data_IF_435013851251
#
_entry.id   IF_435013851251
#
_cell.length_a   1.000
_cell.length_b   1.000
_cell.length_c   1.000
_cell.angle_alpha   90.00
_cell.angle_beta   90.00
_cell.angle_gamma   90.00
#
_symmetry.space_group_name_H-M   'P 1'
#
loop_
_entity.id
_entity.type
_entity.pdbx_description
1 polymer ?
#
# COMPACT_ATOMS: atom_id res chain seq x y z
N UNK A 1 14.67 -8.89 -2.82
CA UNK A 1 13.53 -9.27 -2.25
C UNK A 1 12.49 -7.91 -1.69
N UNK A 2 11.37 -7.40 -1.74
CA UNK A 2 11.00 -6.50 -0.97
C UNK A 2 11.17 -6.45 0.90
N UNK A 3 11.06 -5.31 1.19
CA UNK A 3 11.52 -5.04 3.11
C UNK A 3 9.50 -5.01 3.02
N UNK A 4 9.01 -5.34 4.22
CA UNK A 4 8.01 -5.62 4.46
C UNK A 4 6.96 -4.16 4.24
N UNK A 5 7.68 -2.91 4.45
CA UNK A 5 7.50 -1.49 4.21
C UNK A 5 7.37 -0.99 2.79
N UNK A 6 8.59 -1.73 2.16
CA UNK A 6 8.33 -1.27 0.44
C UNK A 6 7.30 -2.31 0.26
N UNK A 7 6.73 -3.58 0.46
CA UNK A 7 5.46 -4.36 0.16
C UNK A 7 4.40 -3.28 0.26
N UNK A 8 4.12 -2.87 1.70
CA UNK A 8 3.53 -2.13 1.83
C UNK A 8 2.47 -0.68 0.95
N UNK A 9 3.79 -0.09 0.72
CA UNK A 9 4.21 0.66 -0.19
C UNK A 9 3.32 0.87 -1.39
N UNK A 10 3.69 -0.12 -2.15
CA UNK A 10 3.34 -0.85 -3.01
C UNK A 10 1.85 -1.17 -3.07
N UNK A 11 1.38 -2.25 -2.08
CA UNK A 11 -0.60 -2.15 -2.13
C UNK A 11 -0.92 -0.65 -1.74
N UNK A 12 -0.48 -0.02 -1.25
CA UNK A 12 -1.01 1.50 -1.25
C UNK A 12 -1.18 2.08 -2.54
N UNK A 13 -0.53 1.84 -3.38
CA UNK A 13 -0.08 2.64 -4.88
C UNK A 13 -1.22 1.78 -5.87
N UNK A 14 -1.08 0.16 -5.58
CA UNK A 14 -2.02 -0.27 -6.47
C UNK A 14 -3.23 0.07 -6.07
N UNK A 15 -3.66 0.47 -4.69
CA UNK A 15 -4.84 0.62 -4.39
C UNK A 15 -5.57 2.32 -4.94
N UNK A 16 -4.29 2.88 -5.04
CA UNK A 16 -4.72 4.35 -5.64
C UNK A 16 -4.86 4.36 -6.93
N UNK A 17 -3.84 3.62 -7.76
CA UNK A 17 -4.41 3.44 -9.10
C UNK A 17 -5.50 2.49 -9.27
N UNK A 18 -5.97 1.34 -8.75
CA UNK A 18 -7.03 0.79 -8.44
C UNK A 18 -8.50 0.69 -8.08
N UNK A 19 -8.46 1.57 -7.37
CA UNK A 19 -9.51 1.79 -6.13
C UNK A 19 -10.29 0.03 -5.73
N UNK A 20 -8.94 -0.61 -5.30
CA UNK A 20 -9.37 -2.12 -5.54
C UNK A 20 -8.43 -2.70 -4.03
N UNK A 21 -8.31 -2.09 -2.72
CA UNK A 21 -6.68 -2.41 -1.88
C UNK A 21 -6.48 -3.52 -1.86
N UNK A 22 -8.06 -4.37 -1.38
CA UNK A 22 -7.19 -5.60 -0.45
C UNK A 22 -7.48 -7.01 -0.66
N UNK A 23 -8.35 -7.11 -1.97
CA UNK A 23 -8.34 -8.72 -2.29
C UNK A 23 -7.16 -8.93 -3.52
N UNK A 24 -7.15 -8.12 -3.97
CA UNK A 24 -6.10 -8.21 -5.65
C UNK A 24 -4.83 -8.18 -4.64
N UNK A 25 -4.56 -7.84 -3.90
CA UNK A 25 -2.98 -8.35 -2.87
C UNK A 25 -2.94 -9.58 -2.33
N UNK A 26 -3.75 -9.66 -1.35
CA UNK A 26 -3.88 -10.70 -0.86
C UNK A 26 -3.63 -11.95 -2.00
N UNK A 27 -4.67 -11.80 -3.13
CA UNK A 27 -4.36 -13.43 -3.97
C UNK A 27 -3.06 -13.36 -4.90
N UNK A 28 -2.42 -12.01 -5.07
CA UNK A 28 -1.63 -12.21 -6.10
C UNK A 28 0.03 -12.24 -5.35
N UNK A 29 -0.16 -12.35 -4.32
CA UNK A 29 0.98 -12.54 -3.38
C UNK A 29 1.37 -14.11 -2.92
N UNK A 30 0.58 -15.14 -3.36
CA UNK A 30 0.32 -16.06 -2.92
C UNK A 30 1.37 -16.87 -3.54
N UNK A 31 2.45 -17.15 -2.35
CA UNK A 31 3.55 -18.28 -2.74
C UNK A 31 5.06 -17.82 -1.76
N UNK A 32 5.12 -16.48 -2.09
CA UNK A 32 6.52 -16.10 -0.74
C UNK A 32 6.72 -15.07 0.08
N UNK A 33 5.25 -14.91 0.72
CA UNK A 33 5.45 -14.03 1.69
C UNK A 33 5.89 -14.26 2.94
N UNK A 34 6.27 -13.25 4.03
CA UNK A 34 7.03 -14.24 5.49
C UNK A 34 5.66 -13.59 6.49
N UNK A 35 5.32 -14.09 7.32
CA UNK A 35 4.21 -13.55 8.27
C UNK A 35 4.59 -12.70 9.14
N UNK A 36 6.01 -11.75 8.83
CA UNK A 36 6.13 -10.27 9.02
C UNK A 36 5.46 -9.20 8.25
N UNK A 37 4.95 -9.56 7.20
CA UNK A 37 4.09 -9.08 6.02
C UNK A 37 2.64 -9.03 6.67
N UNK A 38 2.44 -10.10 6.97
CA UNK A 38 0.95 -10.57 7.38
C UNK A 38 0.80 -9.56 8.63
N UNK A 39 1.49 -9.89 9.62
CA UNK A 39 1.29 -8.96 10.71
C UNK A 39 1.12 -7.46 10.43
N UNK A 40 2.11 -7.21 9.63
CA UNK A 40 2.56 -5.57 8.86
C UNK A 40 1.18 -4.86 8.26
N UNK A 41 1.03 -5.52 7.59
CA UNK A 41 -0.62 -5.37 7.04
C UNK A 41 -1.80 -5.60 8.22
N UNK A 42 -2.29 -6.54 8.87
CA UNK A 42 -3.35 -6.65 10.13
C UNK A 42 -2.42 -5.42 11.31
N UNK A 43 -1.92 -4.94 11.13
CA UNK A 43 -1.46 -3.51 12.28
C UNK A 43 -2.25 -2.24 11.06
N UNK A 44 -1.97 -2.00 10.01
CA UNK A 44 -2.75 -0.87 9.87
C UNK A 44 -3.83 -1.01 9.21
N UNK A 45 -4.15 -2.29 8.47
CA UNK A 45 -5.68 -2.69 8.09
C UNK A 45 -6.54 -2.88 9.79
N UNK A 46 -6.42 -3.00 10.97
CA UNK A 46 -6.38 -3.42 11.99
C UNK A 46 -8.28 -3.52 12.49
N UNK A 47 -9.20 -2.56 13.04
CA UNK A 47 -10.56 -2.54 13.15
C UNK A 47 -11.16 -1.69 12.16
N UNK A 48 -10.66 -1.38 11.20
CA UNK A 48 -11.01 -1.05 10.26
C UNK A 48 -10.55 -1.74 8.24
N UNK A 49 -11.29 -2.54 8.35
CA UNK A 49 -11.11 -3.40 7.34
C UNK A 49 -11.32 -2.28 5.67
N UNK A 50 -11.28 -1.26 5.77
CA UNK A 50 -11.35 0.20 4.41
C UNK A 50 -10.01 0.50 4.68
N UNK A 51 -8.65 -0.09 5.00
CA UNK A 51 -7.82 1.24 4.91
C UNK A 51 -7.19 1.26 3.01
N UNK A 52 -7.98 1.96 3.07
CA UNK A 52 -8.23 2.30 1.56
C UNK A 52 -7.28 3.31 1.41
N UNK A 53 -6.02 4.18 0.24
CA UNK A 53 -5.13 4.66 0.55
C UNK A 53 -5.96 6.21 0.45
N UNK A 54 -5.19 7.01 1.88
CA UNK A 54 -5.62 8.12 2.01
C UNK A 54 -4.64 9.23 1.83
N UNK A 55 -5.17 9.66 0.59
CA UNK A 55 -4.43 10.45 0.06
C UNK A 55 -3.93 12.24 1.03
N UNK A 56 -4.99 12.57 1.40
CA UNK A 56 -4.59 13.69 2.57
C UNK A 56 -4.57 13.58 3.86
N UNK A 57 -4.45 12.11 4.50
CA UNK A 57 -4.29 12.18 6.10
C UNK A 57 -2.99 11.02 5.72
N UNK A 58 -3.05 9.81 6.08
CA UNK A 58 -1.58 8.84 6.39
C UNK A 58 -0.54 8.52 5.16
N UNK A 59 -1.53 8.81 3.89
CA UNK A 59 -0.45 8.65 2.61
C UNK A 59 -0.55 9.91 1.83
N UNK A 60 -0.58 10.97 2.72
CA UNK A 60 0.08 12.34 2.11
C UNK A 60 1.04 12.29 1.52
N UNK A 61 1.98 11.99 2.59
CA UNK A 61 3.91 12.11 1.98
C UNK A 61 4.02 10.82 0.94
N UNK A 62 3.11 9.96 0.28
CA UNK A 62 3.40 8.87 -0.90
C UNK A 62 2.68 9.86 -2.24
N UNK A 63 1.60 10.70 -1.18
CA UNK A 63 0.41 11.29 -2.68
C UNK A 63 1.72 12.51 -3.45
N UNK A 64 1.95 13.25 -2.27
CA UNK A 64 3.03 14.57 -2.59
C UNK A 64 3.81 13.98 -3.50
N UNK A 65 4.99 12.70 -3.43
CA UNK A 65 6.21 12.14 -4.25
C UNK A 65 5.22 12.00 -5.48
N UNK A 66 4.37 11.11 -4.97
CA UNK A 66 3.77 10.71 -6.41
C UNK A 66 3.37 11.50 -7.61
N UNK A 67 2.52 13.05 -7.39
CA UNK A 67 2.21 13.91 -8.11
C UNK A 67 3.91 14.72 -8.50
N UNK A 68 4.61 15.10 -7.98
CA UNK A 68 6.21 15.22 -7.84
C UNK A 68 7.02 14.77 -9.02
N UNK A 69 6.34 13.38 -9.04
CA UNK A 69 6.76 12.37 -10.28
C UNK A 69 6.23 12.40 -11.44
N UNK A 70 4.91 12.46 -11.07
CA UNK A 70 3.99 12.94 -12.46
C UNK A 70 4.00 14.81 -13.26
N UNK A 71 4.57 15.55 -11.93
CA UNK A 71 4.47 16.52 -12.53
C UNK A 71 5.88 16.95 -13.02
N UNK A 72 6.57 16.26 -13.05
CA UNK A 72 8.25 15.67 -13.44
C UNK A 72 9.30 17.07 -12.94
N UNK A 73 9.12 17.10 -11.69
CA UNK A 73 9.62 17.57 -10.48
C UNK A 73 10.78 16.74 -9.68
N UNK A 74 10.63 15.70 -9.32
CA UNK A 74 11.56 14.42 -9.50
C UNK A 74 12.03 13.34 -10.62
#
# INVERSE_FOLDING_TARGET
KLTVTQGIILVKLIDRETGRSSYLVIKELKGSITAFFWQGIARIFGNNLKAEYDPEGDDRVIEDIVRGIEAGFI
#
